data_IF_997275718545
#
_entry.id   IF_997275718545
#
_cell.length_a   1.000
_cell.length_b   1.000
_cell.length_c   1.000
_cell.angle_alpha   90.00
_cell.angle_beta   90.00
_cell.angle_gamma   90.00
#
_symmetry.space_group_name_H-M   'P 1'
#
loop_
_entity.id
_entity.type
_entity.pdbx_description
1 polymer ?
#
# COMPACT_ATOMS: atom_id res chain seq x y z
N UNK A 1 7.02 -9.73 -12.53
CA UNK A 1 7.78 -8.60 -11.37
C UNK A 1 7.05 -8.24 -10.60
N UNK A 2 7.57 -7.92 -9.39
CA UNK A 2 7.00 -7.39 -8.47
C UNK A 2 7.79 -6.06 -7.66
N UNK A 3 7.03 -5.09 -7.33
CA UNK A 3 7.52 -3.87 -7.16
C UNK A 3 7.04 -3.43 -5.83
N UNK A 4 8.02 -3.00 -4.77
CA UNK A 4 7.28 -2.35 -3.40
C UNK A 4 7.34 -0.93 -3.59
N UNK A 5 6.16 -0.33 -3.11
CA UNK A 5 5.39 1.22 -3.24
C UNK A 5 5.76 1.67 -1.87
N UNK A 6 6.35 2.72 -1.60
CA UNK A 6 6.73 3.37 -0.43
C UNK A 6 5.62 4.35 -0.03
N UNK A 7 5.19 4.99 1.11
CA UNK A 7 4.60 6.16 1.12
C UNK A 7 5.06 7.45 0.25
N UNK A 8 6.70 7.75 0.50
CA UNK A 8 7.23 8.59 -0.26
C UNK A 8 7.26 8.29 -1.97
N UNK A 9 6.84 7.70 -2.37
CA UNK A 9 6.44 7.50 -4.06
C UNK A 9 5.73 8.37 -3.94
N UNK A 10 4.37 7.91 -3.07
CA UNK A 10 2.80 8.39 -3.23
C UNK A 10 2.60 9.58 -3.10
N UNK A 11 3.66 10.73 -2.12
CA UNK A 11 3.47 11.49 -1.63
C UNK A 11 4.04 12.63 -2.89
N UNK A 12 5.13 11.54 -3.26
CA UNK A 12 6.20 12.54 -4.57
C UNK A 12 5.08 12.73 -5.46
N UNK A 13 4.35 11.62 -5.93
CA UNK A 13 3.59 11.37 -7.14
C UNK A 13 2.38 12.70 -6.97
N UNK A 14 2.10 12.59 -5.83
CA UNK A 14 0.23 13.69 -5.50
C UNK A 14 0.85 14.97 -4.95
N UNK A 15 1.96 15.51 -4.99
CA UNK A 15 2.79 16.71 -4.03
C UNK A 15 3.05 17.09 -5.26
N UNK A 16 2.60 18.43 -6.34
CA UNK A 16 3.24 18.70 -7.41
C UNK A 16 4.44 19.50 -6.45
N UNK A 17 4.40 20.37 -5.61
CA UNK A 17 5.69 21.03 -4.66
C UNK A 17 6.61 20.05 -4.20
N UNK A 18 6.50 18.85 -4.21
CA UNK A 18 7.39 17.85 -3.59
C UNK A 18 8.41 17.94 -4.54
N UNK A 19 10.43 17.94 -3.92
CA UNK A 19 11.04 17.83 -5.12
C UNK A 19 11.25 16.78 -5.78
N UNK A 20 10.74 15.85 -5.34
CA UNK A 20 11.10 14.32 -6.26
C UNK A 20 9.86 14.29 -7.39
N UNK A 21 8.43 15.01 -7.43
CA UNK A 21 7.60 14.98 -8.07
C UNK A 21 8.13 14.63 -9.40
N UNK A 22 9.04 15.29 -10.25
CA UNK A 22 9.02 14.81 -11.60
C UNK A 22 9.76 13.52 -11.80
N UNK A 23 10.32 12.76 -10.67
CA UNK A 23 10.83 11.58 -10.95
C UNK A 23 9.82 10.62 -10.59
N UNK A 24 9.28 11.05 -9.30
CA UNK A 24 8.21 9.86 -9.57
C UNK A 24 6.61 9.87 -10.57
N UNK A 25 6.11 10.85 -11.22
CA UNK A 25 5.47 10.63 -12.82
C UNK A 25 6.72 10.21 -13.48
N UNK A 26 8.03 10.10 -13.97
CA UNK A 26 8.42 9.33 -14.46
C UNK A 26 8.46 8.09 -14.32
N UNK A 27 8.97 7.50 -12.92
CA UNK A 27 8.82 6.41 -12.65
C UNK A 27 7.26 5.71 -12.57
N UNK A 28 5.99 6.57 -12.64
CA UNK A 28 4.71 6.18 -13.20
C UNK A 28 4.86 5.87 -14.14
N UNK A 29 5.23 6.50 -15.09
CA UNK A 29 4.75 6.12 -16.59
C UNK A 29 5.58 4.99 -16.84
N UNK A 30 6.90 4.92 -16.55
CA UNK A 30 7.17 3.20 -16.20
C UNK A 30 6.92 2.03 -15.85
N UNK A 31 5.91 2.40 -14.34
CA UNK A 31 5.37 1.24 -13.73
C UNK A 31 4.24 0.86 -14.80
N UNK A 32 3.23 2.42 -15.07
CA UNK A 32 2.37 1.91 -16.42
C UNK A 32 2.16 1.11 -17.93
N UNK A 33 3.94 0.87 -18.31
CA UNK A 33 4.50 0.22 -19.21
C UNK A 33 4.68 -0.98 -19.07
N UNK A 34 4.99 -1.43 -17.82
CA UNK A 34 5.85 -2.58 -17.27
C UNK A 34 4.57 -3.66 -16.47
N UNK A 35 3.53 -2.83 -16.18
CA UNK A 35 2.57 -3.01 -15.34
C UNK A 35 2.78 -4.08 -14.36
N UNK A 36 3.79 -3.90 -13.51
CA UNK A 36 4.54 -4.89 -12.59
C UNK A 36 3.14 -5.22 -10.88
N UNK A 37 2.83 -6.38 -10.41
CA UNK A 37 2.50 -6.17 -9.52
C UNK A 37 2.94 -5.00 -8.32
N UNK A 38 2.33 -4.06 -8.11
CA UNK A 38 2.11 -3.31 -6.86
C UNK A 38 2.02 -3.92 -5.37
N UNK A 39 3.31 -3.79 -4.62
CA UNK A 39 3.01 -4.07 -3.00
C UNK A 39 3.41 -2.95 -2.18
N UNK A 40 1.91 -3.02 -0.98
CA UNK A 40 2.47 -1.98 0.01
C UNK A 40 1.78 -2.22 1.18
N UNK A 41 2.56 -2.06 2.37
CA UNK A 41 2.07 -2.02 3.08
C UNK A 41 0.63 -1.15 4.27
N UNK A 42 -0.12 -2.01 5.07
CA UNK A 42 -1.07 -1.33 5.76
C UNK A 42 -0.58 -0.16 6.32
N UNK A 43 0.79 0.15 7.21
CA UNK A 43 1.46 1.06 7.59
C UNK A 43 1.67 2.23 6.65
N UNK A 44 2.20 2.14 5.12
CA UNK A 44 2.42 3.70 4.23
C UNK A 44 0.59 3.57 3.56
N UNK A 45 -0.36 2.42 3.88
CA UNK A 45 -1.33 3.40 3.82
C UNK A 45 -1.98 4.18 4.77
N UNK A 46 -1.51 3.80 5.99
CA UNK A 46 -1.99 5.17 7.12
C UNK A 46 -1.41 6.13 7.12
N UNK A 47 -0.12 6.35 6.52
CA UNK A 47 0.99 7.35 5.89
C UNK A 47 0.04 8.21 5.38
N UNK A 48 -0.03 8.00 3.95
CA UNK A 48 -0.77 8.30 2.85
C UNK A 48 -2.19 8.80 3.49
N UNK A 49 -2.66 8.25 3.89
CA UNK A 49 -4.01 8.52 3.71
C UNK A 49 -3.99 9.79 4.92
N UNK A 50 -3.36 9.80 5.89
CA UNK A 50 -2.90 10.64 7.30
C UNK A 50 -2.33 11.83 6.81
N UNK A 51 -1.36 11.48 5.76
CA UNK A 51 -1.05 12.90 5.68
C UNK A 51 -1.49 14.11 4.46
N UNK A 52 -2.51 13.75 3.76
CA UNK A 52 -3.97 14.53 2.88
C UNK A 52 -4.38 14.77 3.65
N UNK A 53 -5.17 14.10 4.47
CA UNK A 53 -5.89 14.20 5.30
C UNK A 53 -5.42 15.46 6.59
N UNK A 54 -4.56 15.71 6.78
CA UNK A 54 -3.44 16.52 7.47
C UNK A 54 -3.48 17.68 6.81
N UNK A 55 -3.25 18.17 5.54
CA UNK A 55 -3.13 19.12 5.08
C UNK A 55 -4.86 20.03 4.38
N UNK A 56 -5.63 19.37 4.90
CA UNK A 56 -7.28 19.67 4.22
C UNK A 56 -7.58 19.42 2.79
N UNK A 57 -6.99 18.04 2.52
CA UNK A 57 -6.84 17.51 1.31
C UNK A 57 -7.52 16.19 1.04
N UNK A 58 -9.12 16.16 2.38
CA UNK A 58 -9.80 14.93 2.77
C UNK A 58 -10.05 14.37 1.48
N UNK A 59 -10.40 14.87 -0.23
CA UNK A 59 -11.06 14.01 -1.38
C UNK A 59 -9.41 13.19 -1.42
N UNK A 60 -8.71 13.78 -1.39
CA UNK A 60 -7.23 13.47 -2.18
C UNK A 60 -6.93 11.96 -1.38
N UNK A 61 -7.26 12.43 -0.04
CA UNK A 61 -7.02 11.04 1.19
C UNK A 61 -7.78 10.05 1.02
N UNK A 62 -9.33 10.38 0.39
CA UNK A 62 -10.06 8.90 0.07
C UNK A 62 -9.75 8.49 -1.61
N UNK A 63 -9.65 9.45 -2.18
CA UNK A 63 -8.70 8.94 -3.56
C UNK A 63 -7.81 7.99 -3.18
N UNK A 64 -6.75 8.41 -2.78
CA UNK A 64 -5.42 7.31 -2.57
C UNK A 64 -5.76 6.06 -1.59
N UNK A 65 -6.37 6.27 -0.83
CA UNK A 65 -7.10 5.13 0.09
C UNK A 65 -7.49 4.19 -0.65
N UNK A 66 -8.86 4.52 -1.59
CA UNK A 66 -9.36 3.52 -1.75
C UNK A 66 -8.49 3.18 -3.35
N UNK A 67 -7.94 4.08 -3.71
CA UNK A 67 -6.49 3.43 -4.83
C UNK A 67 -5.67 2.21 -3.99
N UNK A 68 -5.41 2.26 -3.07
CA UNK A 68 -4.38 1.93 -2.39
C UNK A 68 -5.00 0.23 -1.76
N UNK A 69 -6.60 0.24 -1.34
CA UNK A 69 -7.05 -0.56 -0.46
C UNK A 69 -8.10 -0.95 -1.02
N UNK A 70 -8.69 -0.90 -2.27
CA UNK A 70 -9.29 -2.10 -3.39
C UNK A 70 -9.12 -1.84 -4.69
N UNK A 71 -7.77 -1.49 -4.61
CA UNK A 71 -7.32 -1.43 -6.26
C UNK A 71 -6.45 -3.00 -6.74
N UNK A 72 -7.04 -4.21 -7.50
CA UNK A 72 -6.71 -5.77 -7.91
C UNK A 72 -5.20 -4.73 -8.48
N UNK A 73 -4.64 -4.05 -8.63
CA UNK A 73 -3.15 -3.70 -9.15
C UNK A 73 -1.90 -3.14 -7.85
N UNK A 74 -2.94 -2.90 -7.04
CA UNK A 74 -2.11 -3.10 -5.22
C UNK A 74 -2.49 -4.00 -4.41
N UNK A 75 -1.33 -4.44 -4.31
CA UNK A 75 -1.63 -6.04 -3.19
C UNK A 75 -0.86 -5.36 -2.01
N UNK A 76 -2.14 -4.87 -0.98
CA UNK A 76 -1.78 -4.10 0.73
C UNK A 76 -1.43 -5.62 1.28
N UNK A 77 -0.51 -5.59 1.75
CA UNK A 77 -0.30 -6.49 2.96
C UNK A 77 -0.52 -6.02 4.53
N UNK A 78 -1.16 -6.53 5.38
CA UNK A 78 -1.70 -6.35 6.32
C UNK A 78 -0.51 -6.41 7.55
N UNK A 79 0.57 -5.49 8.45
CA UNK A 79 1.35 -5.61 9.12
C UNK A 79 0.47 -6.58 9.97
N UNK A 80 0.68 -7.73 10.49
CA UNK A 80 0.59 -8.50 11.62
C UNK A 80 1.24 -8.60 12.59
N UNK A 81 1.23 -9.23 13.52
CA UNK A 81 2.23 -9.23 14.94
C UNK A 81 3.45 -9.74 14.52
N UNK A 82 3.51 -10.65 13.76
CA UNK A 82 4.42 -11.75 13.17
C UNK A 82 5.56 -10.71 12.29
N UNK A 83 5.28 -10.09 11.31
CA UNK A 83 6.08 -9.36 10.35
C UNK A 83 6.06 -8.13 11.13
N UNK A 84 5.68 -7.42 12.21
CA UNK A 84 5.89 -6.41 12.96
C UNK A 84 7.44 -6.66 13.53
N UNK A 85 7.15 -7.90 14.70
CA UNK A 85 8.47 -8.31 15.34
C UNK A 85 9.43 -8.87 14.42
N UNK A 86 9.20 -9.33 13.62
CA UNK A 86 10.29 -9.44 12.34
C UNK A 86 11.48 -8.74 12.00
N UNK A 87 10.34 -7.32 11.61
CA UNK A 87 10.83 -5.88 10.89
C UNK A 87 11.56 -4.91 12.24
N UNK A 88 11.24 -5.36 13.25
CA UNK A 88 11.54 -5.30 14.38
C UNK A 88 13.07 -5.55 14.92
N UNK A 89 13.09 -6.84 15.19
CA UNK A 89 14.04 -7.73 15.18
C UNK A 89 14.92 -6.93 13.89
N UNK A 90 14.98 -6.95 12.72
CA UNK A 90 15.74 -6.35 11.82
C UNK A 90 16.11 -5.19 11.76
N UNK A 91 15.28 -4.44 12.46
CA UNK A 91 15.37 -2.90 12.67
C UNK A 91 16.56 -2.34 14.14
N UNK A 92 16.74 -3.54 14.71
CA UNK A 92 16.99 -3.33 16.24
C UNK A 92 18.67 -4.03 15.87
N UNK A 93 18.86 -4.94 15.11
CA UNK A 93 20.23 -5.47 14.11
C UNK A 93 20.80 -4.68 13.41
N UNK A 94 20.46 -3.73 12.94
CA UNK A 94 21.15 -2.21 11.71
C UNK A 94 21.34 -1.08 12.55
N UNK A 95 21.81 -1.16 13.59
CA UNK A 95 22.01 0.24 13.89
C UNK A 95 23.09 1.10 12.98
N UNK A 96 23.41 0.34 12.10
CA UNK A 96 24.86 1.59 10.89
C UNK A 96 23.67 2.03 10.20
N UNK A 97 22.64 1.38 9.60
CA UNK A 97 21.92 2.16 8.48
C UNK A 97 20.76 2.44 9.05
N UNK A 98 20.54 4.29 9.07
CA UNK A 98 19.11 4.57 8.71
C UNK A 98 18.41 4.80 8.47
N UNK A 99 17.82 3.37 8.50
CA UNK A 99 16.64 2.87 8.30
C UNK A 99 15.23 3.70 8.83
N UNK A 100 14.19 3.94 8.86
CA UNK A 100 12.93 4.02 9.61
C UNK A 100 12.51 2.33 9.59
N UNK A 101 11.92 2.48 10.70
CA UNK A 101 10.91 1.18 11.12
C UNK A 101 9.76 0.54 10.10
N UNK A 102 9.22 1.25 8.91
CA UNK A 102 9.01 1.39 7.88
C UNK A 102 9.47 0.98 6.70
N UNK A 103 11.05 1.00 6.21
CA UNK A 103 12.17 0.50 5.59
C UNK A 103 12.04 -1.10 6.27
N UNK A 104 12.41 -0.94 7.69
CA UNK A 104 12.17 -2.57 7.99
C UNK A 104 11.00 -3.63 7.83
N UNK A 105 9.49 -2.97 7.67
CA UNK A 105 8.26 -3.69 7.35
C UNK A 105 8.58 -3.76 6.18
N UNK A 106 9.09 -2.83 4.90
CA UNK A 106 9.02 -3.34 3.51
C UNK A 106 9.80 -4.23 3.16
N UNK A 107 10.68 -4.46 3.80
CA UNK A 107 11.87 -5.12 3.42
C UNK A 107 11.51 -6.75 4.06
N UNK A 108 10.69 -6.92 5.28
CA UNK A 108 10.16 -8.10 5.84
C UNK A 108 9.03 -8.05 4.55
N UNK A 109 8.30 -7.12 4.73
CA UNK A 109 6.93 -7.48 3.55
C UNK A 109 7.20 -8.02 2.01
N UNK A 110 8.12 -7.97 1.63
CA UNK A 110 8.86 -7.80 0.47
C UNK A 110 9.31 -9.26 0.40
N UNK A 111 9.69 -9.64 1.30
CA UNK A 111 10.26 -11.27 1.73
C UNK A 111 8.99 -12.25 2.15
N UNK A 112 8.46 -11.94 2.84
CA UNK A 112 6.94 -12.64 2.91
C UNK A 112 5.84 -12.88 1.66
N UNK A 113 6.03 -11.85 0.58
CA UNK A 113 5.29 -11.71 -0.43
C UNK A 113 6.19 -12.60 -1.55
N UNK A 114 7.53 -13.33 -1.33
CA UNK A 114 8.38 -13.47 -2.24
C UNK A 114 8.39 -15.04 -1.73
N UNK A 115 8.17 -15.44 -0.54
CA UNK A 115 7.48 -16.65 -0.12
C UNK A 115 6.59 -17.26 -0.11
N UNK A 116 5.45 -16.26 -0.15
CA UNK A 116 4.23 -16.55 -0.38
C UNK A 116 3.69 -16.81 -1.91
N UNK A 117 4.56 -16.28 -2.56
CA UNK A 117 4.61 -16.80 -4.41
C UNK A 117 5.36 -18.36 -4.96
N UNK A 118 6.38 -18.67 -3.65
CA UNK A 118 6.79 -19.79 -3.78
C UNK A 118 5.91 -21.04 -3.23
N UNK A 119 4.82 -20.62 -1.93
CA UNK A 119 3.83 -21.41 -1.41
C UNK A 119 2.99 -21.40 -2.15
N UNK A 120 2.65 -20.42 -3.14
CA UNK A 120 1.14 -20.62 -3.63
C UNK A 120 1.08 -21.70 -5.06
N UNK A 121 1.82 -22.59 -5.57
CA UNK A 121 2.08 -23.19 -6.42
C UNK A 121 1.15 -24.52 -6.30
N UNK A 122 0.20 -24.51 -5.13
CA UNK A 122 -1.27 -25.57 -5.12
C UNK A 122 -2.08 -24.76 -4.45
N UNK A 123 -3.25 -24.45 -5.16
CA UNK A 123 -5.02 -24.61 -5.41
C UNK A 123 -4.98 -23.15 -4.66
N UNK A 124 -6.50 -22.56 -4.92
CA UNK A 124 -7.31 -22.72 -5.84
C UNK A 124 -8.38 -22.26 -6.84
N UNK A 125 -8.86 -22.80 -7.59
CA UNK A 125 -9.77 -21.96 -8.94
C UNK A 125 -10.80 -20.47 -8.24
N UNK A 126 -11.20 -19.49 -8.66
CA UNK A 126 -11.89 -18.57 -8.53
C UNK A 126 -13.25 -19.60 -8.39
N UNK A 127 -14.55 -18.53 -7.62
CA UNK A 127 -15.56 -19.12 -7.39
C UNK A 127 -16.66 -17.69 -7.21
N UNK A 128 -17.05 -16.88 -8.18
CA UNK A 128 -18.57 -16.49 -8.20
C UNK A 128 -18.81 -15.42 -7.93
N UNK A 129 -19.50 -14.60 -8.65
CA UNK A 129 -20.23 -13.88 -8.55
C UNK A 129 -20.99 -12.75 -7.25
N UNK A 130 -20.70 -11.61 -6.99
CA UNK A 130 -21.53 -10.86 -6.08
C UNK A 130 -23.05 -10.01 -6.88
N UNK A 131 -23.68 -10.25 -6.36
CA UNK A 131 -24.87 -9.27 -7.04
C UNK A 131 -25.20 -8.01 -5.96
N UNK A 132 -25.78 -7.02 -6.44
CA UNK A 132 -26.06 -5.99 -5.78
C UNK A 132 -27.91 -6.41 -5.45
N UNK A 133 -27.38 -5.90 -3.78
CA UNK A 133 -28.87 -5.64 -3.03
C UNK A 133 -28.29 -4.44 -2.13
N UNK A 134 -28.72 -3.48 -1.91
CA UNK A 134 -30.22 -2.83 -1.90
C UNK A 134 -30.23 -2.37 -1.02
N UNK A 135 -30.02 -1.85 0.05
CA UNK A 135 -30.60 -0.38 1.51
C UNK A 135 -31.34 0.09 0.94
N UNK A 136 -32.42 0.44 1.45
CA UNK A 136 -33.25 1.63 1.42
C UNK A 136 -32.86 2.66 3.21
N UNK A 137 -32.72 3.94 2.73
CA UNK A 137 -32.36 5.01 3.63
C UNK A 137 -34.02 4.92 3.89
N UNK A 138 -34.42 5.66 5.39
CA UNK A 138 -35.46 5.71 6.42
C UNK A 138 -35.15 7.34 7.15
N UNK A 139 -36.22 7.78 7.10
CA UNK A 139 -36.36 9.31 7.55
C UNK A 139 -36.45 9.28 9.07
N UNK A 140 -36.14 10.15 9.85
CA UNK A 140 -36.43 10.00 10.95
C UNK A 140 -37.79 11.23 11.50
N UNK A 141 -37.85 10.70 12.83
CA UNK A 141 -39.32 11.14 13.57
C UNK A 141 -39.47 12.44 14.14
N UNK A 142 -40.63 12.79 14.07
CA UNK A 142 -40.42 14.16 14.78
C UNK A 142 -41.05 14.43 16.28
#
# INVERSE_FOLDING_TARGET
MMVFVDSGYWLALESADDQNHAVAVAQGQKLLADMPRLVTTSYVFDEVVTFFNRRNRHAKAVELGSVLFESSFVELVHVDAVLLDSAWKYFVHHPDKRYSLRAALALAAGAQAFLGQKGCALRRKPRRSWRRDGVPYAPAPS
#
